data_IF_921810531563
#
_entry.id   IF_921810531563
#
_cell.length_a   1.000
_cell.length_b   1.000
_cell.length_c   1.000
_cell.angle_alpha   90.00
_cell.angle_beta   90.00
_cell.angle_gamma   90.00
#
_symmetry.space_group_name_H-M   'P 1'
#
loop_
_entity.id
_entity.type
_entity.pdbx_description
1 polymer ?
#
# COMPACT_ATOMS: atom_id res chain seq x y z
N UNK A 1 -4.90 0.49 0.21
CA UNK A 1 -5.44 2.40 0.95
C UNK A 1 -3.96 3.22 0.63
N UNK A 2 -3.69 4.58 0.14
CA UNK A 2 -2.58 5.29 0.26
C UNK A 2 -2.43 6.21 0.97
N UNK A 3 -1.72 6.31 2.01
CA UNK A 3 -1.82 7.42 2.81
C UNK A 3 -0.43 8.48 2.33
N UNK A 4 -1.00 9.91 1.91
CA UNK A 4 -0.25 10.66 1.23
C UNK A 4 0.58 11.74 2.77
N UNK A 5 1.37 12.21 2.50
CA UNK A 5 2.18 13.25 3.88
C UNK A 5 1.59 14.26 3.42
N UNK A 6 1.62 15.44 4.22
CA UNK A 6 1.99 17.10 3.87
C UNK A 6 3.55 17.02 3.27
N UNK A 7 3.53 17.94 2.64
CA UNK A 7 4.25 18.30 1.94
C UNK A 7 5.98 19.07 2.92
N UNK A 8 7.18 17.98 2.48
CA UNK A 8 8.22 18.43 3.06
C UNK A 8 8.22 17.58 4.70
N UNK A 9 6.74 16.59 5.00
CA UNK A 9 6.84 15.74 5.79
C UNK A 9 6.98 14.25 5.49
N UNK A 10 7.68 13.38 6.26
CA UNK A 10 7.73 12.50 6.27
C UNK A 10 7.02 11.87 7.18
N UNK A 11 5.82 10.70 6.46
CA UNK A 11 4.84 9.34 6.79
C UNK A 11 5.81 8.49 8.30
N UNK A 12 5.16 8.50 8.83
CA UNK A 12 4.95 7.80 10.07
C UNK A 12 5.02 6.12 9.70
N UNK A 13 5.67 5.64 8.34
CA UNK A 13 5.71 4.01 7.96
C UNK A 13 5.48 3.50 8.69
N UNK A 14 6.32 3.34 9.66
CA UNK A 14 6.40 2.05 11.17
C UNK A 14 5.16 2.07 11.81
N UNK A 15 3.92 3.12 11.80
CA UNK A 15 2.91 3.01 12.29
C UNK A 15 1.86 2.45 11.44
N UNK A 16 2.54 2.14 10.34
CA UNK A 16 1.60 1.74 8.87
C UNK A 16 1.97 0.10 8.47
N UNK A 17 2.81 -0.48 9.07
CA UNK A 17 3.13 -1.87 9.17
C UNK A 17 3.28 -1.81 10.65
N UNK A 18 2.14 -2.49 11.18
CA UNK A 18 1.93 -3.86 12.12
C UNK A 18 2.36 -4.76 11.88
N UNK A 19 3.39 -5.31 12.16
CA UNK A 19 3.83 -6.71 12.57
C UNK A 19 3.77 -7.57 13.91
N UNK A 20 2.56 -6.99 14.59
CA UNK A 20 2.55 -7.88 16.15
C UNK A 20 1.02 -7.41 16.01
N UNK A 21 0.08 -8.52 16.67
CA UNK A 21 -1.17 -8.97 16.45
C UNK A 21 -1.75 -9.29 15.60
N UNK A 22 -3.48 -9.71 15.72
CA UNK A 22 -4.58 -10.16 14.95
C UNK A 22 -4.82 -9.41 13.54
N UNK A 23 -4.31 -7.85 13.85
CA UNK A 23 -5.15 -6.98 12.86
C UNK A 23 -3.58 -6.57 12.33
N UNK A 24 -3.08 -6.80 10.80
CA UNK A 24 -1.82 -6.08 10.87
C UNK A 24 -2.19 -5.21 9.44
N UNK A 25 -2.54 -3.75 9.37
CA UNK A 25 -1.95 -3.11 7.89
C UNK A 25 -1.03 -3.42 7.36
N UNK A 26 -0.58 -3.91 6.18
CA UNK A 26 0.68 -4.00 5.28
C UNK A 26 0.97 -3.35 5.32
N UNK A 27 2.29 -2.50 5.06
CA UNK A 27 3.00 -1.70 4.03
C UNK A 27 3.43 -2.49 2.71
N UNK A 28 3.25 -2.17 1.95
CA UNK A 28 3.41 -2.87 0.59
C UNK A 28 4.15 -1.73 -0.42
N UNK A 29 4.69 0.08 -0.56
CA UNK A 29 5.43 0.14 -1.11
C UNK A 29 5.24 2.00 0.01
N UNK A 30 6.52 2.42 -0.42
CA UNK A 30 6.81 3.81 -0.32
C UNK A 30 7.26 4.55 -1.57
N UNK A 31 6.37 5.65 -1.72
CA UNK A 31 7.00 6.59 -2.82
C UNK A 31 6.88 7.56 -2.53
N UNK A 32 7.91 8.49 -2.97
CA UNK A 32 8.06 9.59 -3.53
C UNK A 32 8.21 10.62 -4.21
N UNK A 33 7.51 12.15 -4.41
CA UNK A 33 7.42 13.05 -5.36
C UNK A 33 7.92 14.33 -4.71
N UNK A 34 8.43 15.19 -5.64
CA UNK A 34 8.43 16.34 -5.33
C UNK A 34 7.17 17.16 -6.26
N UNK A 35 7.16 18.17 -5.55
CA UNK A 35 5.91 19.06 -5.84
C UNK A 35 7.03 20.30 -6.57
N UNK A 36 5.87 21.48 -7.76
CA UNK A 36 6.77 22.21 -8.20
C UNK A 36 7.08 22.96 -7.32
N UNK A 37 7.32 23.49 -5.91
CA UNK A 37 7.52 23.96 -4.94
C UNK A 37 9.11 23.18 -4.45
N UNK A 38 9.74 22.26 -4.96
CA UNK A 38 10.79 21.57 -4.23
C UNK A 38 10.32 21.01 -3.16
N UNK A 39 9.05 20.80 -2.72
CA UNK A 39 8.95 20.18 -1.65
C UNK A 39 8.62 19.02 -2.06
N UNK A 40 9.19 17.79 -0.91
CA UNK A 40 8.77 16.04 -1.03
C UNK A 40 7.68 16.18 -0.19
N UNK A 41 6.86 15.16 -1.17
CA UNK A 41 5.64 14.47 -0.45
C UNK A 41 5.85 12.71 -0.41
N UNK A 42 5.22 12.24 0.31
CA UNK A 42 5.63 10.23 0.11
C UNK A 42 4.05 10.23 0.30
N UNK A 43 4.49 9.03 0.03
CA UNK A 43 2.79 7.78 -0.37
C UNK A 43 3.45 6.59 -0.11
N UNK A 44 2.14 6.09 0.95
CA UNK A 44 2.43 4.66 1.84
C UNK A 44 1.39 4.37 1.42
N UNK A 45 1.70 3.34 0.24
CA UNK A 45 0.44 2.24 0.09
C UNK A 45 0.27 1.06 1.34
N UNK A 46 -0.95 1.06 1.85
CA UNK A 46 -1.17 -0.29 3.47
C UNK A 46 -2.17 -0.98 2.54
N UNK A 47 -1.72 -2.37 2.78
CA UNK A 47 -2.59 -3.73 2.43
C UNK A 47 -3.54 -3.54 3.87
N UNK A 48 -5.01 -3.40 3.56
CA UNK A 48 -5.33 -3.47 5.00
C UNK A 48 -6.72 -5.03 4.69
N UNK A 49 -6.85 -5.91 5.37
CA UNK A 49 -7.22 -7.07 5.31
C UNK A 49 -8.96 -6.59 5.36
N UNK A 50 -9.72 -7.35 4.99
CA UNK A 50 -11.70 -7.27 5.00
C UNK A 50 -11.54 -7.37 6.31
N UNK A 51 -12.66 -6.53 6.97
CA UNK A 51 -13.57 -5.99 8.25
C UNK A 51 -12.23 -5.30 8.99
N UNK A 52 -11.05 -5.08 8.53
CA UNK A 52 -9.64 -4.70 9.69
C UNK A 52 -9.93 -3.15 9.24
N UNK A 53 -11.03 -2.41 8.47
CA UNK A 53 -10.66 -0.68 8.09
C UNK A 53 -11.33 -0.02 9.31
N UNK A 54 -12.04 -0.69 10.41
CA UNK A 54 -12.91 -0.44 11.56
C UNK A 54 -11.77 0.47 12.52
N UNK A 55 -10.07 -0.64 12.59
CA UNK A 55 -9.17 0.20 13.13
C UNK A 55 -8.82 1.47 13.11
N UNK A 56 -8.76 1.41 11.90
CA UNK A 56 -7.64 3.32 11.05
C UNK A 56 -9.19 3.90 11.87
N UNK A 57 -10.33 3.76 11.31
CA UNK A 57 -11.39 4.49 12.00
C UNK A 57 -11.01 4.73 13.40
N UNK A 58 -11.06 3.77 14.07
CA UNK A 58 -11.18 3.93 15.47
C UNK A 58 -9.86 4.90 15.82
N UNK A 59 -8.60 4.84 15.31
CA UNK A 59 -7.14 5.64 15.50
C UNK A 59 -7.98 6.95 15.32
N UNK A 60 -7.99 7.55 14.28
CA UNK A 60 -8.47 8.97 13.47
C UNK A 60 -9.60 9.64 14.70
N UNK A 61 -10.60 8.61 15.04
CA UNK A 61 -11.77 8.57 16.48
C UNK A 61 -11.00 9.23 17.33
N UNK A 62 -10.09 8.54 18.09
CA UNK A 62 -9.64 8.41 19.09
C UNK A 62 -8.21 9.86 18.86
N UNK A 63 -8.06 10.43 17.85
CA UNK A 63 -7.18 11.46 17.47
C UNK A 63 -8.13 13.10 17.73
N UNK A 64 -8.83 12.77 17.03
CA UNK A 64 -10.15 13.89 17.04
C UNK A 64 -10.90 14.11 18.06
N UNK A 65 -11.02 12.72 19.05
CA UNK A 65 -11.26 12.95 20.46
C UNK A 65 -10.53 13.53 21.64
N UNK A 66 -9.24 14.00 20.88
CA UNK A 66 -8.02 14.72 22.24
C UNK A 66 -7.43 15.26 21.08
N UNK A 67 -7.56 16.23 20.15
CA UNK A 67 -6.73 16.75 19.70
C UNK A 67 -6.39 17.89 20.41
N UNK A 68 -7.37 18.48 21.57
CA UNK A 68 -6.74 19.94 22.32
C UNK A 68 -6.39 19.40 23.18
N UNK A 69 -6.04 18.19 23.67
CA UNK A 69 -5.07 17.81 24.71
C UNK A 69 -3.45 17.68 23.69
N UNK A 70 -2.70 18.16 24.73
CA UNK A 70 -0.84 18.55 24.78
C UNK A 70 -0.37 18.02 23.57
N UNK A 71 -0.32 16.13 23.77
CA UNK A 71 -0.50 15.03 23.07
C UNK A 71 -1.44 14.39 22.68
N UNK A 72 -1.98 14.47 21.09
CA UNK A 72 -3.72 14.15 20.60
C UNK A 72 -3.48 12.36 20.67
N UNK A 73 -3.93 11.33 20.60
CA UNK A 73 -3.57 9.93 21.00
C UNK A 73 -3.39 9.91 19.27
N UNK A 74 -2.46 9.36 18.87
CA UNK A 74 -2.38 8.83 17.49
C UNK A 74 -1.35 9.85 16.43
N UNK A 75 -1.32 11.31 16.95
CA UNK A 75 -0.68 12.13 16.40
C UNK A 75 0.60 11.77 15.93
N UNK A 76 1.84 11.08 16.38
CA UNK A 76 3.06 10.31 15.16
C UNK A 76 2.43 10.22 13.87
N UNK A 77 1.89 9.43 14.12
CA UNK A 77 0.96 8.99 12.59
C UNK A 77 -0.07 10.37 11.70
N UNK A 78 -1.41 10.49 12.32
CA UNK A 78 -1.92 11.85 12.03
C UNK A 78 -1.96 12.94 11.49
N UNK A 79 -0.93 13.54 12.70
CA UNK A 79 -0.01 14.67 12.08
C UNK A 79 0.05 15.01 10.66
N UNK A 80 1.27 14.14 10.51
CA UNK A 80 1.60 14.08 9.18
C UNK A 80 1.00 13.67 7.83
N UNK A 81 -0.06 13.02 7.91
CA UNK A 81 -0.78 12.51 7.01
C UNK A 81 -1.86 13.49 6.43
N UNK A 82 -1.37 14.46 4.95
CA UNK A 82 -2.70 15.37 4.09
C UNK A 82 -3.80 14.35 4.29
N UNK A 83 -3.37 13.07 3.33
CA UNK A 83 -4.79 12.81 2.51
C UNK A 83 -4.66 10.66 2.52
N UNK A 84 -5.78 10.72 2.54
CA UNK A 84 -6.12 9.05 2.66
C UNK A 84 -6.85 8.60 1.28
N UNK A 85 -6.26 7.49 0.52
CA UNK A 85 -7.17 7.39 -0.48
C UNK A 85 -7.48 6.00 -1.01
N UNK A 86 -8.11 5.79 -2.09
CA UNK A 86 -7.82 3.85 -2.72
C UNK A 86 -6.02 3.95 -3.10
N UNK A 87 -6.02 3.26 -3.11
CA UNK A 87 -4.46 2.56 -3.57
C UNK A 87 -4.64 2.46 -5.37
N UNK A 88 -4.44 3.25 -6.49
CA UNK A 88 -4.20 2.93 -7.87
C UNK A 88 -3.00 1.70 -7.49
N UNK A 89 -2.97 1.43 -9.05
CA UNK A 89 -1.81 0.31 -9.34
C UNK A 89 -0.69 1.43 -9.70
N UNK A 90 -0.44 2.29 -9.99
CA UNK A 90 0.56 3.27 -10.08
C UNK A 90 1.30 3.40 -8.63
N UNK A 91 0.57 3.07 -7.69
CA UNK A 91 1.04 3.15 -6.17
C UNK A 91 1.71 1.84 -5.79
N UNK A 92 1.55 1.12 -6.45
CA UNK A 92 2.10 -0.20 -6.21
C UNK A 92 2.88 -0.58 -7.47
N UNK A 93 3.27 0.34 -7.97
CA UNK A 93 4.96 0.22 -9.02
C UNK A 93 5.89 0.76 -8.17
N UNK A 94 6.59 -0.46 -8.33
CA UNK A 94 8.15 -0.84 -7.73
C UNK A 94 9.44 0.18 -8.31
N UNK A 95 9.16 -0.09 -9.64
CA UNK A 95 10.05 -0.04 -10.87
C UNK A 95 10.09 2.16 -11.23
N UNK A 96 10.89 2.01 -11.88
CA UNK A 96 11.13 3.78 -12.45
C UNK A 96 9.56 3.84 -13.11
N UNK A 97 9.33 5.26 -12.25
CA UNK A 97 8.04 5.91 -12.86
C UNK A 97 7.57 5.93 -13.87
N UNK A 98 9.31 6.17 -15.27
CA UNK A 98 8.67 6.59 -17.07
C UNK A 98 9.07 5.65 -17.52
N UNK A 99 9.00 3.74 -16.35
CA UNK A 99 8.52 2.41 -17.13
C UNK A 99 7.68 2.09 -16.86
N UNK A 100 6.81 2.81 -15.88
CA UNK A 100 4.80 2.57 -15.88
C UNK A 100 4.39 2.38 -17.12
N UNK A 101 3.50 1.40 -17.80
CA UNK A 101 2.99 1.63 -18.79
C UNK A 101 1.75 2.21 -19.60
N UNK A 102 2.24 3.11 -20.45
CA UNK A 102 1.04 3.90 -20.61
C UNK A 102 -0.46 2.99 -20.95
N UNK A 103 -1.84 4.10 -20.81
CA UNK A 103 -2.94 3.35 -20.87
C UNK A 103 -3.00 3.29 -21.55
N UNK A 104 -3.76 1.71 -21.81
CA UNK A 104 -3.34 0.59 -23.10
C UNK A 104 -2.57 0.43 -23.67
N UNK A 105 -1.30 0.05 -23.00
CA UNK A 105 0.00 -0.74 -23.39
C UNK A 105 -0.45 -2.34 -22.66
N UNK A 106 -0.26 -3.17 -23.66
CA UNK A 106 0.22 -4.62 -23.09
C UNK A 106 1.03 -4.97 -23.10
N UNK A 107 1.63 -4.92 -21.93
CA UNK A 107 3.14 -5.72 -21.29
C UNK A 107 2.94 -6.72 -20.30
N UNK A 108 3.83 -7.20 -20.55
CA UNK A 108 4.13 -8.11 -18.90
C UNK A 108 4.12 -7.59 -17.73
N UNK A 109 3.83 -7.98 -16.57
CA UNK A 109 3.76 -7.67 -15.18
C UNK A 109 4.32 -8.48 -13.98
N UNK A 110 5.51 -8.77 -13.64
CA UNK A 110 5.75 -9.39 -12.27
C UNK A 110 4.47 -8.51 -11.34
N UNK A 111 3.55 -9.51 -10.74
CA UNK A 111 3.00 -9.94 -9.29
C UNK A 111 4.09 -10.47 -8.59
N UNK A 112 4.10 -9.73 -7.79
CA UNK A 112 5.26 -10.12 -6.49
C UNK A 112 3.68 -10.24 -5.25
N UNK A 113 3.34 -11.73 -4.99
CA UNK A 113 2.76 -11.87 -3.73
C UNK A 113 3.66 -12.02 -2.74
N UNK A 114 2.71 -11.92 -1.28
CA UNK A 114 3.76 -12.18 0.08
C UNK A 114 2.84 -13.77 0.34
N UNK A 115 3.60 -14.55 0.83
CA UNK A 115 3.51 -15.80 1.41
C UNK A 115 1.95 -15.62 2.55
N UNK A 116 0.93 -16.32 2.77
CA UNK A 116 0.74 -16.27 3.87
C UNK A 116 0.36 -17.71 4.01
N UNK A 117 -1.06 -17.84 2.94
CA UNK A 117 -1.75 -19.66 2.99
C UNK A 117 -1.28 -20.35 2.05
N UNK A 118 -0.57 -20.19 1.61
CA UNK A 118 0.09 -20.75 0.23
C UNK A 118 -1.05 -20.82 -0.85
N UNK A 119 -2.26 -19.96 -1.22
CA UNK A 119 -3.51 -19.91 -1.86
C UNK A 119 -3.39 -18.75 -2.63
N UNK A 120 -2.30 -18.21 -2.79
CA UNK A 120 -1.71 -16.77 -3.34
C UNK A 120 -1.41 -16.91 -4.72
N UNK A 121 -1.33 -17.96 -5.20
CA UNK A 121 -0.96 -18.37 -6.48
C UNK A 121 -2.52 -18.49 -7.48
N UNK A 122 -3.13 -19.50 -6.77
CA UNK A 122 -4.09 -20.11 -7.02
C UNK A 122 -5.81 -18.91 -7.11
N UNK A 123 -5.32 -17.65 -6.13
CA UNK A 123 -6.06 -16.56 -6.07
C UNK A 123 -6.48 -15.73 -6.92
N UNK A 124 -4.73 -15.59 -7.48
CA UNK A 124 -4.21 -14.86 -8.55
C UNK A 124 -4.36 -15.33 -9.95
N UNK A 125 -4.72 -16.67 -10.22
CA UNK A 125 -5.14 -17.35 -11.35
C UNK A 125 -6.62 -17.13 -11.47
N UNK A 126 -7.40 -17.23 -10.33
CA UNK A 126 -8.65 -17.57 -10.80
C UNK A 126 -9.28 -16.08 -11.13
N UNK A 127 -8.66 -14.89 -10.19
CA UNK A 127 -8.66 -13.68 -10.55
C UNK A 127 -8.83 -13.37 -11.90
N UNK A 128 -7.61 -13.66 -12.52
CA UNK A 128 -7.06 -13.45 -13.87
C UNK A 128 -8.10 -13.91 -15.27
N UNK A 129 -8.53 -15.46 -14.88
CA UNK A 129 -9.26 -16.04 -15.74
C UNK A 129 -10.81 -15.71 -15.97
N UNK A 130 -11.40 -14.85 -14.92
CA UNK A 130 -12.58 -14.25 -15.27
C UNK A 130 -12.42 -12.78 -15.61
N UNK A 131 -10.98 -12.13 -15.87
CA UNK A 131 -10.73 -10.90 -16.91
C UNK A 131 -10.12 -10.52 -17.63
N UNK A 132 -9.82 -12.31 -18.44
CA UNK A 132 -9.06 -12.33 -19.43
C UNK A 132 -7.71 -11.77 -19.71
N UNK A 133 -7.32 -12.09 -18.47
CA UNK A 133 -5.33 -11.48 -18.08
C UNK A 133 -4.52 -13.01 -17.88
N UNK A 134 -3.92 -12.99 -19.22
CA UNK A 134 -2.72 -13.85 -19.35
C UNK A 134 -1.94 -14.60 -18.16
N UNK A 135 -1.96 -15.27 -17.37
CA UNK A 135 -0.85 -15.33 -16.39
C UNK A 135 0.11 -16.42 -16.56
N UNK A 136 1.64 -16.27 -16.47
CA UNK A 136 2.68 -17.17 -17.25
C UNK A 136 2.29 -18.38 -16.37
N UNK A 137 2.71 -19.98 -16.51
CA UNK A 137 2.81 -20.92 -15.88
C UNK A 137 3.92 -20.88 -15.50
N UNK A 138 4.63 -20.39 -14.84
CA UNK A 138 5.97 -20.06 -14.03
C UNK A 138 5.72 -19.22 -12.27
N UNK A 139 6.27 -20.10 -11.64
CA UNK A 139 6.26 -19.22 -10.50
C UNK A 139 7.11 -19.09 -10.09
N UNK A 140 8.44 -18.00 -10.07
CA UNK A 140 9.22 -17.62 -8.94
C UNK A 140 9.23 -17.68 -7.16
N UNK A 141 10.16 -18.65 -6.18
CA UNK A 141 9.68 -18.75 -5.20
C UNK A 141 10.72 -18.34 -4.46
N UNK A 142 10.15 -17.51 -3.43
CA UNK A 142 11.84 -16.94 -2.60
C UNK A 142 10.92 -17.39 -0.83
N UNK A 143 11.40 -17.40 0.15
CA UNK A 143 10.92 -17.29 0.63
C UNK A 143 10.13 -17.10 1.89
N UNK A 144 9.55 -15.88 2.03
CA UNK A 144 8.61 -14.84 2.03
C UNK A 144 7.73 -14.57 0.75
N UNK A 145 8.18 -14.80 -0.59
CA UNK A 145 7.49 -13.97 -1.72
C UNK A 145 7.36 -15.24 -2.88
N UNK A 146 6.73 -15.24 -3.91
CA UNK A 146 6.17 -15.84 -4.96
C UNK A 146 6.04 -14.78 -6.16
N UNK A 147 6.54 -15.12 -7.18
CA UNK A 147 6.67 -14.11 -8.36
C UNK A 147 6.34 -14.66 -9.21
N UNK A 148 5.21 -14.09 -9.82
CA UNK A 148 4.35 -14.72 -11.00
C UNK A 148 4.18 -13.78 -11.80
N UNK A 149 4.41 -13.69 -14.04
CA UNK A 149 4.06 -13.04 -14.63
C UNK A 149 2.80 -13.07 -15.44
N UNK A 150 2.24 -11.58 -15.67
CA UNK A 150 0.71 -11.64 -16.26
C UNK A 150 0.65 -10.53 -16.87
#
# INVERSE_FOLDING_TARGET
MTFESFPGIELAIESLDVRQGSLRPELRTVQAALQTDGQQVEFATVFIPDGRLGYFLRRVQQYLETVESERPRNSKLLDRVQGVALASIERLWTDRVEDFPAAGDVVWWEVWLRRRDGLEVDRLRSFAAVRDINVGPRVLSFPERLVVLV
#
